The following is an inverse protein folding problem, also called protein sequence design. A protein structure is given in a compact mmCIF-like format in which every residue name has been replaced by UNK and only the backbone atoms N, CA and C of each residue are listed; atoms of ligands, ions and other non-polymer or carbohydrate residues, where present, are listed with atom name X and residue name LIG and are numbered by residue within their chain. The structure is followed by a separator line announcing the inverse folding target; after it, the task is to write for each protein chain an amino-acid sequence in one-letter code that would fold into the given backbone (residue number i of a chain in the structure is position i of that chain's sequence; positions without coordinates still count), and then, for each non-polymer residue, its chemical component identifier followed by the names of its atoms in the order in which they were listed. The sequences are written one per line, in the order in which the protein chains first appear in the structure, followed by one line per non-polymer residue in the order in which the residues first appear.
data_IF_736338302721
#
_entry.id   IF_736338302721
#
_cell.length_a   1.000
_cell.length_b   1.000
_cell.length_c   1.000
_cell.angle_alpha   90.00
_cell.angle_beta   90.00
_cell.angle_gamma   90.00
#
_symmetry.space_group_name_H-M   'P 1'
#
loop_
_entity.id
_entity.type
_entity.pdbx_description
1 polymer ?
#
# COMPACT_ATOMS: atom_id res chain seq x y z
N UNK A 1 21.59 20.87 -7.70
CA UNK A 1 22.51 20.22 -7.43
C UNK A 1 21.73 19.12 -7.00
N UNK A 2 20.97 17.67 -7.43
CA UNK A 2 20.39 16.48 -7.17
C UNK A 2 21.12 16.37 -5.53
N UNK A 3 20.79 16.19 -4.74
CA UNK A 3 21.34 15.56 -2.93
C UNK A 3 21.09 14.33 -3.34
N UNK A 4 22.51 13.97 -3.13
CA UNK A 4 23.04 12.55 -3.49
C UNK A 4 21.87 11.99 -1.92
N UNK A 5 20.69 10.50 -3.07
CA UNK A 5 19.91 10.04 -1.79
C UNK A 5 20.78 9.42 -0.90
N UNK A 6 22.21 8.57 -0.98
CA UNK A 6 22.86 8.04 -0.09
C UNK A 6 23.82 8.34 1.01
N UNK A 7 24.00 9.95 0.91
CA UNK A 7 24.95 10.80 1.70
C UNK A 7 24.44 10.89 3.17
N UNK A 8 25.37 9.96 3.64
CA UNK A 8 25.64 9.80 5.41
C UNK A 8 26.08 10.74 6.06
N UNK A 9 26.69 12.12 5.11
CA UNK A 9 27.24 13.36 5.62
C UNK A 9 25.69 14.47 6.08
N UNK A 10 24.35 14.26 5.58
CA UNK A 10 23.68 15.15 5.66
C UNK A 10 23.17 14.70 7.05
N UNK A 11 22.70 16.06 7.54
CA UNK A 11 22.28 16.16 9.15
C UNK A 11 21.23 15.64 9.09
N UNK A 12 20.86 15.17 10.44
CA UNK A 12 19.98 14.05 10.92
C UNK A 12 19.19 14.21 12.23
N UNK A 13 19.12 15.71 12.14
CA UNK A 13 17.85 16.40 12.83
C UNK A 13 16.45 16.44 12.24
N UNK A 14 16.17 15.50 12.49
CA UNK A 14 14.76 14.43 11.78
C UNK A 14 13.38 15.54 12.60
N UNK A 15 13.77 16.25 14.13
CA UNK A 15 12.83 16.88 14.76
C UNK A 15 12.20 17.67 14.04
N UNK A 16 13.07 18.58 13.42
CA UNK A 16 13.17 19.99 12.77
C UNK A 16 12.41 19.47 11.71
N UNK A 17 12.52 18.41 10.88
CA UNK A 17 12.29 18.44 9.61
C UNK A 17 10.70 18.74 9.60
N UNK A 18 10.57 19.12 7.59
CA UNK A 18 9.08 18.90 7.39
C UNK A 18 8.92 16.89 6.85
N UNK A 19 7.67 16.88 6.97
CA UNK A 19 7.23 14.85 6.81
C UNK A 19 7.86 14.96 5.28
N UNK A 20 7.61 15.69 4.07
CA UNK A 20 7.81 15.25 2.88
C UNK A 20 8.49 16.81 2.11
N UNK A 21 9.20 16.11 1.54
CA UNK A 21 10.87 17.54 0.45
C UNK A 21 11.13 18.64 1.74
N UNK A 22 11.79 17.97 2.65
CA UNK A 22 12.59 18.81 3.55
C UNK A 22 13.66 19.72 2.89
N UNK A 23 13.96 20.74 2.99
CA UNK A 23 14.84 21.42 2.00
C UNK A 23 16.74 20.63 2.46
N UNK A 24 16.61 19.91 4.28
CA UNK A 24 17.61 18.96 4.36
C UNK A 24 17.89 17.64 3.19
N UNK A 25 17.11 17.53 2.41
CA UNK A 25 17.13 16.21 1.92
C UNK A 25 16.09 15.21 2.41
N UNK A 26 16.61 13.80 1.85
CA UNK A 26 15.80 12.98 2.18
C UNK A 26 16.34 11.94 3.51
N UNK A 27 15.74 11.32 4.52
CA UNK A 27 16.44 10.17 5.05
C UNK A 27 17.25 9.53 4.68
N UNK A 28 18.79 9.67 5.74
CA UNK A 28 20.14 8.91 5.36
C UNK A 28 20.11 8.11 6.30
N UNK A 29 20.39 7.94 7.54
CA UNK A 29 20.33 7.43 8.59
C UNK A 29 18.92 7.32 9.26
N UNK A 30 18.41 5.74 9.43
CA UNK A 30 17.05 5.10 10.10
C UNK A 30 17.59 5.56 11.67
N UNK A 31 16.85 6.31 12.09
CA UNK A 31 17.16 7.18 13.56
C UNK A 31 15.63 6.87 14.23
N UNK A 32 15.52 5.91 15.63
CA UNK A 32 14.02 6.49 16.12
C UNK A 32 14.12 6.14 17.64
N UNK A 33 16.06 6.49 18.10
CA UNK A 33 15.63 7.18 19.35
C UNK A 33 15.26 8.38 19.84
N UNK A 34 14.77 9.42 18.31
CA UNK A 34 13.95 10.40 18.44
C UNK A 34 13.22 10.74 17.65
N UNK A 35 11.50 10.53 17.65
CA UNK A 35 10.75 10.71 16.76
C UNK A 35 9.96 11.88 16.92
N UNK A 36 9.69 12.79 15.62
CA UNK A 36 8.61 13.96 15.31
C UNK A 36 7.40 13.19 15.94
N UNK A 37 7.04 12.45 15.54
CA UNK A 37 5.69 11.58 15.22
C UNK A 37 4.96 10.06 15.75
N UNK A 38 5.11 10.07 17.21
CA UNK A 38 5.00 9.17 17.74
C UNK A 38 3.62 7.99 17.45
N UNK A 39 2.85 8.81 16.79
CA UNK A 39 1.40 8.07 15.89
C UNK A 39 1.57 7.32 15.01
N UNK A 40 3.02 7.37 13.84
CA UNK A 40 3.44 7.03 13.04
C UNK A 40 4.30 5.90 14.01
N UNK A 41 4.83 5.74 14.35
CA UNK A 41 6.04 4.72 14.78
C UNK A 41 4.60 3.55 15.26
N UNK A 42 3.52 3.99 16.26
CA UNK A 42 2.57 3.23 16.75
C UNK A 42 1.84 2.63 15.32
N UNK A 43 1.33 3.60 14.85
CA UNK A 43 0.77 2.28 13.55
C UNK A 43 1.64 1.30 12.80
N UNK A 44 2.96 2.00 12.50
CA UNK A 44 3.66 1.47 12.01
C UNK A 44 3.89 -0.28 12.89
N UNK A 45 4.25 -0.35 14.41
CA UNK A 45 4.16 -1.25 15.35
C UNK A 45 2.94 -2.21 14.88
N UNK A 46 1.83 -1.30 15.82
CA UNK A 46 0.48 -2.20 14.86
C UNK A 46 0.47 -3.25 13.95
N UNK A 47 0.64 -2.17 12.76
CA UNK A 47 0.90 -3.09 11.61
C UNK A 47 1.52 -4.20 11.68
N UNK A 48 2.70 -4.65 11.73
CA UNK A 48 3.63 -5.40 12.51
C UNK A 48 3.50 -6.30 13.15
N UNK A 49 2.62 -5.97 14.17
CA UNK A 49 1.75 -6.74 14.83
C UNK A 49 0.80 -8.11 14.00
N UNK A 50 0.59 -7.18 12.96
CA UNK A 50 -0.90 -7.80 12.22
C UNK A 50 -0.12 -8.84 11.06
N UNK A 51 1.17 -9.27 11.27
CA UNK A 51 2.21 -10.26 10.12
C UNK A 51 0.96 -11.43 10.06
N UNK A 52 0.97 -12.17 9.18
CA UNK A 52 1.01 -13.56 9.00
C UNK A 52 0.94 -14.11 7.54
N UNK A 53 0.74 -15.09 7.33
CA UNK A 53 1.52 -16.16 5.79
C UNK A 53 -0.53 -16.43 5.67
N UNK A 54 0.13 -16.65 4.22
CA UNK A 54 -1.53 -17.13 3.50
C UNK A 54 -1.42 -18.73 3.44
N UNK A 55 -0.79 -19.48 3.88
CA UNK A 55 -0.38 -21.07 4.03
C UNK A 55 -0.95 -21.23 5.08
N UNK A 56 -0.60 -20.60 6.38
CA UNK A 56 -1.44 -20.69 7.43
C UNK A 56 -2.86 -20.69 7.87
N UNK A 57 -3.43 -20.35 6.64
CA UNK A 57 -5.12 -20.50 6.55
C UNK A 57 -5.00 -21.82 5.39
N UNK A 58 -5.87 -22.90 6.38
CA UNK A 58 -6.56 -24.30 5.22
C UNK A 58 -7.71 -23.95 4.35
N UNK A 59 -7.35 -23.73 2.98
CA UNK A 59 -8.94 -23.34 2.46
C UNK A 59 -10.11 -24.53 2.04
N UNK A 60 -9.73 -25.57 2.75
CA UNK A 60 -10.11 -27.21 1.93
C UNK A 60 -11.54 -27.41 1.88
N UNK A 61 -11.78 -26.76 3.17
CA UNK A 61 -13.42 -26.12 3.39
C UNK A 61 -14.07 -25.25 2.43
N UNK A 62 -13.62 -24.00 2.33
CA UNK A 62 -13.21 -22.92 1.24
C UNK A 62 -13.95 -23.13 -0.40
N UNK A 63 -13.12 -24.27 -0.40
CA UNK A 63 -13.25 -24.62 -1.86
C UNK A 63 -13.91 -25.63 -1.93
N UNK A 64 -14.74 -26.54 -0.86
CA UNK A 64 -15.62 -27.18 -1.26
C UNK A 64 -16.85 -26.08 -1.14
N UNK A 65 -17.52 -25.21 0.30
CA UNK A 65 -18.37 -24.26 -0.29
C UNK A 65 -18.45 -23.27 -1.06
N UNK A 66 -17.46 -22.89 -1.80
CA UNK A 66 -17.94 -22.11 -2.92
C UNK A 66 -18.24 -22.82 -3.84
N UNK A 67 -17.89 -23.94 -4.31
CA UNK A 67 -18.20 -24.80 -5.16
C UNK A 67 -20.14 -25.42 -4.90
N UNK A 68 -20.48 -25.26 -3.88
CA UNK A 68 -21.90 -25.51 -3.22
C UNK A 68 -22.74 -24.41 -3.10
N UNK A 69 -21.80 -22.84 -3.30
CA UNK A 69 -22.04 -21.63 -3.40
C UNK A 69 -23.35 -21.50 -4.82
N UNK A 70 -24.71 -20.43 -4.49
CA UNK A 70 -25.24 -19.77 -5.92
C UNK A 70 -24.22 -19.34 -6.53
N UNK A 71 -24.92 -18.81 -7.58
CA UNK A 71 -24.21 -18.39 -9.02
C UNK A 71 -23.85 -16.59 -8.63
N UNK A 72 -24.96 -16.36 -8.23
CA UNK A 72 -24.61 -14.82 -7.41
C UNK A 72 -23.12 -14.96 -6.03
N UNK A 73 -23.61 -15.93 -5.19
CA UNK A 73 -22.70 -15.87 -4.22
C UNK A 73 -21.16 -15.53 -4.63
N UNK A 74 -20.86 -16.86 -5.95
CA UNK A 74 -19.74 -16.83 -6.60
C UNK A 74 -19.32 -15.39 -7.78
N UNK A 75 -20.28 -15.19 -7.81
CA UNK A 75 -20.24 -13.85 -8.61
C UNK A 75 -19.06 -12.31 -8.07
N UNK A 76 -20.18 -12.44 -6.81
CA UNK A 76 -19.43 -11.83 -6.05
C UNK A 76 -18.64 -11.58 -5.12
N UNK A 77 -17.94 -12.89 -4.85
CA UNK A 77 -17.17 -13.28 -4.43
C UNK A 77 -15.97 -13.52 -4.88
N UNK A 78 -16.25 -13.68 -6.41
CA UNK A 78 -14.57 -13.49 -8.00
C UNK A 78 -14.14 -12.07 -7.88
N UNK A 79 -15.89 -11.36 -8.43
CA UNK A 79 -15.32 -9.93 -8.60
C UNK A 79 -14.74 -9.11 -7.63
N UNK A 80 -15.09 -9.20 -6.11
CA UNK A 80 -14.28 -8.60 -4.99
C UNK A 80 -13.14 -8.92 -4.93
N UNK A 81 -12.64 -10.54 -5.16
CA UNK A 81 -11.21 -10.89 -5.01
C UNK A 81 -10.66 -10.25 -6.11
N UNK A 82 -11.28 -10.00 -7.21
CA UNK A 82 -10.25 -9.71 -8.80
C UNK A 82 -10.10 -7.96 -7.90
N UNK A 83 -10.82 -7.19 -8.04
CA UNK A 83 -10.88 -5.92 -7.93
C UNK A 83 -9.60 -5.66 -6.35
N UNK A 84 -9.57 -6.21 -5.14
CA UNK A 84 -8.43 -6.36 -4.32
C UNK A 84 -7.81 -6.55 -5.18
N UNK A 85 -6.93 -7.25 -5.80
CA UNK A 85 -5.83 -8.13 -6.30
C UNK A 85 -5.22 -7.03 -7.17
N UNK A 86 -6.11 -6.11 -8.07
CA UNK A 86 -6.09 -4.97 -8.83
C UNK A 86 -5.70 -3.94 -7.74
N UNK A 87 -5.97 -3.77 -7.47
CA UNK A 87 -5.65 -2.22 -5.86
C UNK A 87 -4.93 -2.55 -5.28
N UNK A 88 -4.23 -3.79 -4.64
CA UNK A 88 -3.23 -3.79 -3.66
C UNK A 88 -2.12 -4.28 -4.63
N UNK A 89 -2.14 -4.57 -6.04
CA UNK A 89 -1.28 -4.49 -6.84
C UNK A 89 -0.51 -3.15 -6.98
N UNK A 90 -1.43 -1.86 -7.45
CA UNK A 90 -1.05 -0.43 -7.38
C UNK A 90 -0.91 -0.34 -5.93
N UNK A 91 -1.52 -0.41 -5.04
CA UNK A 91 -0.96 -0.16 -3.40
C UNK A 91 0.30 -0.80 -3.12
N UNK A 92 0.83 -1.82 -3.23
CA UNK A 92 2.03 -2.79 -2.91
C UNK A 92 2.85 -1.60 -3.82
N UNK A 93 3.15 -0.94 -4.44
CA UNK A 93 4.03 -0.30 -5.16
C UNK A 93 4.09 0.78 -5.09
N UNK A 94 2.97 1.73 -5.09
CA UNK A 94 2.80 3.05 -4.86
C UNK A 94 3.66 3.96 -3.38
N UNK A 95 3.59 3.23 -2.49
CA UNK A 95 3.80 3.99 -1.11
C UNK A 95 5.64 3.72 -1.52
N UNK A 96 6.48 2.85 -1.74
CA UNK A 96 7.84 2.99 -2.20
C UNK A 96 8.40 3.38 -3.17
N UNK A 97 7.78 3.51 -4.44
CA UNK A 97 8.15 4.18 -5.51
C UNK A 97 7.87 5.83 -5.79
N UNK A 98 6.86 6.14 -4.94
CA UNK A 98 6.24 7.44 -5.08
C UNK A 98 6.33 8.48 -3.70
N UNK A 99 5.92 7.73 -3.01
CA UNK A 99 6.06 8.86 -1.85
C UNK A 99 7.38 8.42 -0.66
N UNK A 100 8.24 7.14 -1.01
CA UNK A 100 9.22 7.10 -0.06
C UNK A 100 10.55 8.41 -0.50
N UNK A 101 10.44 8.34 -1.91
CA UNK A 101 11.25 9.14 -2.45
C UNK A 101 10.75 10.89 -1.68
N UNK A 102 10.32 10.96 -1.53
CA UNK A 102 9.76 12.42 -1.32
C UNK A 102 9.64 12.66 0.38
N UNK A 103 9.71 11.97 1.09
CA UNK A 103 9.55 11.50 2.70
C UNK A 103 11.07 11.35 3.02
N UNK A 104 10.92 12.66 4.32
CA UNK A 104 12.32 13.35 4.80
C UNK A 104 12.29 12.91 6.92
N UNK A 105 11.25 12.31 7.01
CA UNK A 105 11.41 11.80 8.47
C UNK A 105 11.54 10.03 8.62
N UNK A 106 12.41 9.64 9.21
CA UNK A 106 12.41 8.13 9.31
C UNK A 106 11.20 7.43 9.35
N UNK A 107 10.42 8.06 10.69
CA UNK A 107 9.12 7.16 10.85
C UNK A 107 8.65 7.19 9.85
N UNK A 108 8.26 8.22 8.98
CA UNK A 108 7.25 7.84 8.01
C UNK A 108 7.51 6.91 7.03
N UNK A 109 8.81 6.81 6.48
CA UNK A 109 9.67 5.59 5.42
C UNK A 109 9.43 4.19 6.09
N UNK A 110 9.84 4.46 7.25
CA UNK A 110 9.69 2.90 7.96
C UNK A 110 8.24 2.41 7.84
N UNK A 111 7.12 3.26 7.69
CA UNK A 111 5.67 3.17 7.81
C UNK A 111 5.57 2.70 6.44
N UNK A 112 5.76 3.77 4.78
CA UNK A 112 5.82 3.63 3.54
C UNK A 112 6.55 2.04 3.13
N UNK A 113 7.42 1.29 3.93
CA UNK A 113 8.31 0.13 3.49
C UNK A 113 7.39 -1.20 4.43
N UNK A 114 6.71 -0.31 5.56
CA UNK A 114 5.75 -1.41 5.80
C UNK A 114 4.64 -2.21 5.12
N UNK A 115 3.87 -0.81 4.79
CA UNK A 115 2.53 -0.61 3.93
C UNK A 115 2.81 -1.36 2.62
N UNK A 116 3.87 -1.00 1.51
CA UNK A 116 4.16 -1.99 0.66
C UNK A 116 4.33 -3.15 0.92
N UNK A 117 5.26 -3.75 2.26
CA UNK A 117 5.20 -4.98 2.10
C UNK A 117 4.12 -5.87 2.12
N UNK A 118 2.94 -5.28 3.33
CA UNK A 118 1.95 -6.36 3.47
C UNK A 118 1.20 -6.58 2.06
N UNK A 119 1.30 -5.29 1.46
CA UNK A 119 0.19 -5.12 0.17
C UNK A 119 0.62 -6.15 -1.06
N UNK A 120 2.30 -6.44 -1.05
CA UNK A 120 3.12 -6.61 -2.09
C UNK A 120 3.28 -8.51 -1.40
N UNK A 121 3.53 -8.80 -0.10
CA UNK A 121 4.15 -9.64 0.08
C UNK A 121 2.95 -10.68 0.74
N UNK A 122 1.75 -10.04 2.11
CA UNK A 122 0.69 -10.74 2.46
C UNK A 122 -0.48 -10.76 1.44
N UNK A 123 -1.23 -9.72 1.16
CA UNK A 123 -2.38 -9.55 0.44
C UNK A 123 -2.57 -10.17 -0.87
N UNK A 124 -1.84 -9.66 -1.46
CA UNK A 124 -1.26 -10.03 -3.19
C UNK A 124 -1.18 -11.74 -3.29
N UNK A 125 -0.06 -12.27 -2.30
CA UNK A 125 -0.33 -13.64 -2.08
C UNK A 125 -1.23 -14.39 -1.26
N UNK A 126 -1.75 -13.93 -0.42
CA UNK A 126 -2.99 -14.16 0.11
C UNK A 126 -4.10 -14.55 -1.61
N UNK A 127 -4.59 -13.63 -2.22
CA UNK A 127 -5.45 -13.51 -2.73
C UNK A 127 -4.92 -14.71 -4.31
N UNK A 128 -3.79 -14.64 -4.49
CA UNK A 128 -2.90 -15.87 -4.92
C UNK A 128 -3.28 -17.53 -4.74
N UNK A 129 -3.13 -17.35 -3.30
CA UNK A 129 -3.73 -18.62 -2.53
C UNK A 129 -5.17 -19.09 -2.42
N UNK A 130 -5.68 -18.00 -2.29
CA UNK A 130 -7.06 -18.22 -2.59
C UNK A 130 -7.39 -18.96 -3.77
N UNK A 131 -6.86 -18.15 -4.75
CA UNK A 131 -7.28 -18.18 -6.24
C UNK A 131 -6.69 -19.72 -6.34
N UNK A 132 -5.60 -20.14 -5.89
CA UNK A 132 -5.20 -21.62 -6.27
C UNK A 132 -5.75 -22.20 -6.08
N UNK A 133 -6.60 -22.63 -4.81
CA UNK A 133 -7.09 -23.17 -4.22
C UNK A 133 -8.54 -23.46 -4.22
N UNK A 134 -9.26 -22.59 -4.81
CA UNK A 134 -10.70 -22.48 -4.66
C UNK A 134 -11.29 -22.38 -6.38
N UNK A 135 -10.12 -22.28 -7.16
CA UNK A 135 -10.45 -22.38 -8.71
C UNK A 135 -9.86 -23.60 -9.36
N UNK A 136 -10.39 -24.10 -10.47
CA UNK A 136 -10.30 -25.08 -11.41
C UNK A 136 -9.05 -24.56 -12.18
N UNK A 137 -8.97 -23.29 -12.72
CA UNK A 137 -7.88 -22.80 -13.68
C UNK A 137 -7.91 -21.58 -13.12
N UNK A 138 -6.76 -21.49 -12.08
CA UNK A 138 -6.70 -19.71 -11.79
C UNK A 138 -6.17 -18.91 -12.67
N UNK A 139 -5.12 -19.28 -14.04
CA UNK A 139 -4.72 -18.36 -14.73
C UNK A 139 -6.04 -17.41 -15.23
N UNK A 140 -7.00 -18.23 -15.88
CA UNK A 140 -8.33 -17.87 -16.03
C UNK A 140 -8.98 -16.83 -15.25
N UNK A 141 -8.95 -17.17 -14.28
CA UNK A 141 -9.72 -15.84 -12.84
C UNK A 141 -8.76 -14.71 -12.92
N UNK A 142 -7.46 -15.20 -12.60
CA UNK A 142 -6.30 -13.67 -13.59
C UNK A 142 -6.82 -13.20 -13.91
N UNK A 143 -6.67 -13.14 -15.55
CA UNK A 143 -7.34 -12.84 -16.78
C UNK A 143 -8.41 -12.16 -16.69
N UNK A 144 -9.42 -12.49 -16.45
CA UNK A 144 -10.38 -11.32 -16.12
C UNK A 144 -10.10 -10.10 -15.52
N UNK A 145 -9.27 -9.95 -14.68
CA UNK A 145 -9.11 -8.30 -13.87
C UNK A 145 -9.25 -7.71 -15.58
N UNK A 146 -8.22 -8.03 -16.46
CA UNK A 146 -8.43 -7.19 -17.60
C UNK A 146 -9.60 -6.98 -18.80
N UNK A 147 -10.39 -8.11 -18.18
CA UNK A 147 -11.68 -8.36 -18.73
C UNK A 147 -12.82 -7.75 -18.53
N UNK A 148 -12.55 -6.81 -17.31
CA UNK A 148 -13.67 -6.42 -16.05
C UNK A 148 -13.01 -4.45 -16.31
N UNK A 149 -14.18 -4.08 -17.33
CA UNK A 149 -13.67 -2.78 -17.51
C UNK A 149 -14.07 -1.83 -16.11
N UNK A 150 -15.23 -2.17 -15.34
CA UNK A 150 -15.19 -1.28 -13.81
C UNK A 150 -13.98 -1.24 -12.93
N UNK A 151 -13.12 -2.70 -12.99
CA UNK A 151 -11.90 -2.98 -12.36
C UNK A 151 -10.90 -1.90 -13.05
N UNK A 152 -10.78 -2.33 -14.42
CA UNK A 152 -9.59 -1.44 -15.30
C UNK A 152 -9.86 -0.14 -15.01
N UNK A 153 -11.05 0.79 -14.97
CA UNK A 153 -11.21 2.12 -14.68
C UNK A 153 -10.58 2.20 -13.34
N UNK A 154 -11.57 1.52 -12.34
CA UNK A 154 -10.96 1.86 -11.25
C UNK A 154 -9.47 2.16 -11.00
N UNK A 155 -8.64 0.66 -11.21
CA UNK A 155 -6.97 0.93 -11.11
C UNK A 155 -6.63 1.85 -12.01
N UNK A 156 -7.19 2.17 -12.74
CA UNK A 156 -6.53 3.59 -14.03
C UNK A 156 -6.59 4.92 -13.21
N UNK A 157 -7.93 4.92 -12.39
CA UNK A 157 -8.15 6.13 -11.73
C UNK A 157 -6.88 6.26 -10.49
N UNK A 158 -6.67 5.33 -10.10
CA UNK A 158 -5.81 5.38 -8.92
C UNK A 158 -4.20 5.60 -9.50
N UNK A 159 -3.92 4.76 -10.25
CA UNK A 159 -2.72 4.35 -10.78
C UNK A 159 -2.25 5.77 -11.56
N UNK A 160 -3.27 6.97 -12.15
CA UNK A 160 -3.00 8.02 -12.77
C UNK A 160 -2.38 8.89 -12.04
N UNK A 161 -3.04 8.74 -10.38
CA UNK A 161 -2.39 9.86 -9.50
C UNK A 161 -1.14 8.70 -8.30
N UNK A 162 -0.97 7.93 -8.84
CA UNK A 162 0.59 7.88 -8.82
C UNK A 162 1.09 8.21 -9.88
N UNK A 163 1.09 7.75 -11.15
CA UNK A 163 1.85 8.38 -12.28
C UNK A 163 2.57 9.80 -12.30
N UNK A 164 1.38 10.19 -12.22
CA UNK A 164 1.39 11.86 -11.64
C UNK A 164 2.95 12.25 -10.84
N UNK A 165 2.86 11.83 -9.52
CA UNK A 165 3.51 12.14 -8.89
C UNK A 165 4.65 11.64 -8.85
N UNK A 166 4.76 10.37 -9.63
CA UNK A 166 6.34 9.70 -9.85
C UNK A 166 6.83 10.60 -11.15
N UNK A 167 6.34 10.98 -12.01
CA UNK A 167 6.93 11.97 -13.07
C UNK A 167 7.57 13.76 -12.68
N UNK A 168 6.82 14.05 -11.65
CA UNK A 168 6.84 15.07 -10.80
C UNK A 168 8.12 14.60 -10.02
N UNK A 169 8.54 13.07 -8.96
CA UNK A 169 9.59 13.44 -8.16
C UNK A 169 10.61 13.24 -9.62
N UNK A 170 10.59 12.47 -10.71
CA UNK A 170 11.60 12.17 -11.76
C UNK A 170 11.95 14.00 -12.38
N UNK A 171 11.22 14.63 -12.35
CA UNK A 171 11.47 16.10 -12.53
C UNK A 171 12.02 16.94 -12.03
N UNK A 172 13.52 17.04 -12.06
CA UNK A 172 14.01 17.95 -10.76
C UNK A 172 13.21 19.70 -11.09
N UNK A 173 12.97 20.30 -12.30
CA UNK A 173 12.60 21.08 -12.18
C UNK A 173 11.40 21.57 -11.64
N UNK A 174 10.14 20.68 -11.42
CA UNK A 174 9.53 20.82 -10.81
C UNK A 174 9.29 20.69 -9.04
N UNK A 175 10.66 20.20 -8.82
CA UNK A 175 10.69 20.61 -7.33
C UNK A 175 10.77 21.47 -7.02
N UNK A 176 11.04 22.50 -7.79
CA UNK A 176 11.79 24.30 -7.64
C UNK A 176 10.79 25.13 -7.42
N UNK A 177 9.61 24.56 -8.44
CA UNK A 177 8.07 24.68 -8.77
C UNK A 177 6.94 24.68 -7.31
N UNK A 178 7.65 23.72 -6.60
CA UNK A 178 6.62 22.83 -5.36
C UNK A 178 7.04 24.21 -3.90
N UNK A 179 7.79 24.58 -3.78
CA UNK A 179 7.96 25.70 -3.03
C UNK A 179 7.43 27.17 -3.01
N UNK A 180 6.35 26.90 -4.65
CA UNK A 180 5.47 28.10 -4.86
C UNK A 180 4.21 27.99 -4.42
N UNK A 181 4.21 26.98 -4.36
CA UNK A 181 2.70 26.26 -4.80
C UNK A 181 1.97 25.45 -3.67
N UNK A 182 1.43 25.77 -2.66
CA UNK A 182 1.02 24.73 -1.65
C UNK A 182 -0.28 23.65 -2.00
N UNK A 183 -1.03 24.27 -3.27
CA UNK A 183 -1.91 23.41 -3.84
C UNK A 183 -1.34 22.05 -4.38
N UNK A 184 0.12 21.97 -4.34
CA UNK A 184 0.18 20.45 -4.57
C UNK A 184 0.37 19.25 -3.65
N UNK A 185 0.74 20.07 -3.16
CA UNK A 185 0.79 19.21 -1.49
C UNK A 185 -0.57 18.94 -0.92
N UNK A 186 -1.32 19.85 -0.84
CA UNK A 186 -2.85 19.41 -0.75
C UNK A 186 -3.53 18.17 -1.91
N UNK A 187 -2.95 18.45 -2.85
CA UNK A 187 -3.59 16.84 -3.78
C UNK A 187 -2.26 15.82 -3.20
N UNK A 188 -1.06 15.93 -2.69
CA UNK A 188 -0.81 14.78 -2.10
C UNK A 188 -0.95 14.11 -1.38
N UNK A 189 -1.36 14.96 -0.27
CA UNK A 189 -2.18 14.78 1.27
C UNK A 189 -3.56 13.77 1.02
N UNK A 190 -4.12 14.46 -0.10
CA UNK A 190 -5.49 14.66 -0.55
C UNK A 190 -5.57 12.99 -1.09
N UNK A 191 -4.60 12.76 -2.30
CA UNK A 191 -4.17 10.89 -2.78
C UNK A 191 -3.99 9.88 -1.15
N UNK A 192 -3.16 10.62 -0.54
CA UNK A 192 -2.31 10.11 0.58
C UNK A 192 -4.01 9.39 1.54
N UNK A 193 -4.68 10.48 1.57
CA UNK A 193 -5.92 10.14 2.19
C UNK A 193 -6.72 9.77 1.30
N UNK A 194 -7.02 9.46 0.31
CA UNK A 194 -8.05 8.63 -0.57
C UNK A 194 -7.17 7.26 -0.68
N UNK A 195 -5.81 7.07 -0.54
CA UNK A 195 -5.11 5.95 -0.39
C UNK A 195 -5.53 5.66 0.68
N UNK A 196 -4.64 6.30 1.80
CA UNK A 196 -5.45 5.54 3.61
C UNK A 196 -7.32 5.33 3.42
N UNK A 197 -7.95 5.74 2.76
CA UNK A 197 -9.42 5.56 3.06
C UNK A 197 -9.48 4.18 2.42
N UNK A 198 -8.75 3.93 1.61
CA UNK A 198 -8.84 2.65 0.63
C UNK A 198 -8.23 1.98 1.22
N UNK A 199 -7.19 1.98 1.75
CA UNK A 199 -6.46 1.04 2.72
C UNK A 199 -7.42 0.57 3.96
N UNK A 200 -7.82 1.41 4.71
CA UNK A 200 -8.44 1.65 5.57
C UNK A 200 -10.06 0.58 5.65
N UNK A 201 -10.35 0.57 4.39
CA UNK A 201 -11.67 -0.14 4.19
C UNK A 201 -11.24 -1.50 3.78
N UNK A 202 -10.01 -1.68 3.47
CA UNK A 202 -9.39 -3.15 3.22
C UNK A 202 -9.13 -3.86 4.63
N UNK A 203 -8.78 -3.19 5.76
CA UNK A 203 -8.65 -2.83 6.93
C UNK A 203 -9.90 -3.53 7.54
N UNK A 204 -10.89 -2.75 7.22
CA UNK A 204 -12.08 -2.50 7.94
C UNK A 204 -12.88 -4.36 7.63
N UNK A 205 -12.59 -5.00 7.11
CA UNK A 205 -12.77 -6.46 6.85
C UNK A 205 -12.07 -6.81 7.35
N UNK A 206 -11.66 -7.23 8.86
CA UNK A 206 -10.51 -7.58 9.83
C UNK A 206 -11.41 -7.46 10.92
N UNK A 207 -12.32 -7.03 11.25
CA UNK A 207 -12.99 -6.57 12.36
C UNK A 207 -13.90 -7.93 12.50
N UNK A 208 -13.99 -9.27 11.75
CA UNK A 208 -14.81 -10.62 11.94
C UNK A 208 -13.55 -10.84 13.07
N UNK A 209 -13.82 -11.12 14.30
CA UNK A 209 -12.75 -11.74 15.20
C UNK A 209 -12.64 -13.10 14.83
N UNK A 210 -11.34 -13.60 14.41
CA UNK A 210 -11.39 -14.75 14.45
C UNK A 210 -11.08 -15.38 15.93
N UNK A 211 -11.75 -16.13 16.20
CA UNK A 211 -12.07 -17.02 17.57
C UNK A 211 -10.85 -17.54 17.57
N UNK A 212 -9.89 -17.15 17.93
CA UNK A 212 -9.01 -18.15 18.46
C UNK A 212 -9.46 -19.50 20.01
N UNK A 213 -9.96 -20.15 18.86
CA UNK A 213 -9.88 -21.32 20.18
C UNK A 213 -8.88 -21.68 19.98
N UNK A 214 -7.99 -21.48 21.44
CA UNK A 214 -7.03 -22.26 21.97
C UNK A 214 -7.26 -23.67 21.68
N UNK A 215 -6.00 -24.22 21.84
CA UNK A 215 -5.48 -25.76 21.94
C UNK A 215 -4.34 -25.31 22.45
#
# INVERSE_FOLDING_TARGET
MSQAQYNLHTKTDYLNRKMFLDPAGPVTIQRFEEVKYNKIVKFEQEARGFFWVPEEISLTKDAQDFKEASDTVRHIFTSNLLRQTALDSLQGRGPTQVFTPVVSIPELEALMYNWSFFETNIHSRSYSHIIRNIYNVPKEEFNKIHDTAEIVEMASTIGLYYDRLHMINCRKELLEEFDEHEHILGHVVDVANDVAVTATMNVGFKETPVVHQGF
#
